data_IF_855134767560
#
_entry.id   IF_855134767560
#
_cell.length_a   1.000
_cell.length_b   1.000
_cell.length_c   1.000
_cell.angle_alpha   90.00
_cell.angle_beta   90.00
_cell.angle_gamma   90.00
#
_symmetry.space_group_name_H-M   'P 1'
#
loop_
_entity.id
_entity.type
_entity.pdbx_description
1 polymer ?
#
# COMPACT_ATOMS: atom_id res chain seq x y z
N UNK A 1 -3.40 12.23 -3.79
CA UNK A 1 -3.26 11.94 -2.47
C UNK A 1 -2.60 12.87 -2.30
N UNK A 2 -2.44 13.50 -1.34
CA UNK A 2 -1.93 15.00 -0.53
C UNK A 2 -0.56 14.75 0.40
N UNK A 3 0.09 14.57 -0.22
CA UNK A 3 1.68 14.55 1.13
C UNK A 3 1.06 15.48 2.04
N UNK A 4 1.35 14.99 3.55
CA UNK A 4 1.39 15.38 5.01
C UNK A 4 2.40 16.31 5.13
N UNK A 5 2.99 16.73 5.77
CA UNK A 5 4.17 17.43 5.87
C UNK A 5 4.71 17.09 7.31
N UNK A 6 5.47 16.27 7.55
CA UNK A 6 5.69 16.12 8.83
C UNK A 6 7.17 17.60 9.34
N UNK A 7 6.64 18.07 10.81
CA UNK A 7 7.70 19.32 10.87
C UNK A 7 8.11 18.80 12.63
N UNK A 8 9.26 18.27 12.39
CA UNK A 8 9.82 17.98 13.73
C UNK A 8 11.03 17.02 13.28
N UNK A 9 11.23 16.08 14.82
CA UNK A 9 12.23 15.71 14.85
C UNK A 9 11.73 14.37 14.43
N UNK A 10 12.82 13.78 13.30
CA UNK A 10 12.61 12.25 12.74
C UNK A 10 13.00 11.37 13.80
N UNK A 11 13.79 11.56 14.58
CA UNK A 11 14.54 10.96 15.70
C UNK A 11 13.95 11.25 16.75
N UNK A 12 14.10 10.88 18.73
CA UNK A 12 14.38 11.16 19.75
C UNK A 12 15.90 12.14 19.68
N UNK A 13 15.36 13.81 19.92
CA UNK A 13 16.56 14.68 20.23
C UNK A 13 17.25 15.17 18.72
N UNK A 14 16.46 14.47 17.58
CA UNK A 14 17.12 14.90 16.23
C UNK A 14 16.84 16.26 15.97
N UNK A 15 17.18 17.35 15.07
CA UNK A 15 17.18 18.68 14.98
C UNK A 15 15.41 18.27 14.27
N UNK A 16 15.09 19.67 14.50
CA UNK A 16 13.39 19.53 13.25
C UNK A 16 13.96 19.88 12.11
N UNK A 17 13.44 18.69 10.87
CA UNK A 17 12.86 19.03 9.83
C UNK A 17 11.47 19.35 9.23
N UNK A 18 11.28 19.81 7.96
CA UNK A 18 10.36 19.35 7.49
C UNK A 18 10.40 18.70 5.87
N UNK A 19 9.73 17.20 6.27
CA UNK A 19 9.64 16.45 5.18
C UNK A 19 8.61 15.83 4.85
N UNK A 20 7.95 15.95 3.74
CA UNK A 20 6.87 15.37 2.95
C UNK A 20 6.58 13.94 3.27
N UNK A 21 5.86 13.23 3.76
CA UNK A 21 5.40 12.28 3.92
C UNK A 21 3.96 11.47 3.51
N UNK A 22 4.39 9.90 3.52
CA UNK A 22 2.83 9.46 2.75
C UNK A 22 2.92 8.32 3.86
N UNK A 23 1.80 7.62 3.71
CA UNK A 23 1.07 6.36 3.95
C UNK A 23 0.09 5.31 2.84
N UNK A 24 0.43 4.39 3.20
CA UNK A 24 -0.80 3.68 2.08
C UNK A 24 -2.16 2.91 3.17
N UNK A 25 -2.92 2.64 2.39
CA UNK A 25 -4.03 2.18 2.52
C UNK A 25 -4.23 0.66 3.07
N UNK A 26 -4.05 0.01 3.71
CA UNK A 26 -4.52 -1.49 4.14
C UNK A 26 -5.83 -1.41 4.34
N UNK A 27 -6.20 -3.14 4.20
CA UNK A 27 -7.76 -3.71 4.20
C UNK A 27 -7.43 -5.32 4.90
N UNK A 28 -8.16 -5.63 4.55
CA UNK A 28 -8.62 -7.16 5.30
C UNK A 28 -7.61 -8.02 3.78
N UNK A 29 -7.07 -9.17 4.20
CA UNK A 29 -6.35 -9.64 3.12
C UNK A 29 -7.55 -10.87 2.30
N UNK A 30 -7.26 -10.73 1.25
CA UNK A 30 -7.99 -12.01 0.04
C UNK A 30 -7.38 -13.52 0.79
N UNK A 31 -7.86 -14.14 0.21
CA UNK A 31 -7.04 -15.85 0.04
C UNK A 31 -5.63 -15.74 -0.29
N UNK A 32 -5.33 -15.24 -1.36
CA UNK A 32 -4.30 -15.24 -1.38
C UNK A 32 -2.97 -14.68 -0.70
N UNK A 33 -3.41 -13.29 -0.57
CA UNK A 33 -2.33 -12.86 0.79
C UNK A 33 -3.01 -12.96 2.15
N UNK A 34 -3.72 -13.51 2.67
CA UNK A 34 -3.97 -14.55 3.66
C UNK A 34 -2.89 -15.78 3.84
N UNK A 35 -2.83 -16.12 2.65
CA UNK A 35 -1.69 -17.25 2.97
C UNK A 35 0.17 -16.90 3.62
N UNK A 36 -0.18 -15.45 3.26
CA UNK A 36 1.15 -14.87 3.44
C UNK A 36 1.42 -14.01 4.96
N UNK A 37 0.19 -13.27 4.92
CA UNK A 37 0.54 -12.84 5.89
C UNK A 37 -1.58 -12.47 6.28
N UNK A 38 -1.62 -12.76 7.41
CA UNK A 38 -2.93 -12.88 7.61
C UNK A 38 -3.43 -11.54 8.55
N UNK A 39 -2.69 -10.62 8.88
CA UNK A 39 -3.46 -9.24 9.51
C UNK A 39 -3.98 -8.26 8.20
N UNK A 40 -3.13 -7.53 7.02
CA UNK A 40 -3.27 -6.67 6.08
C UNK A 40 -2.76 -7.23 4.96
N UNK A 41 -3.24 -6.81 3.94
CA UNK A 41 -3.16 -6.19 2.41
C UNK A 41 -3.47 -5.15 2.35
N UNK A 42 -2.45 -4.53 1.27
CA UNK A 42 -3.17 -3.09 0.94
C UNK A 42 -4.18 -2.80 -0.09
N UNK A 43 -4.72 -1.61 -0.24
CA UNK A 43 -5.63 -1.17 -1.28
C UNK A 43 -4.98 -1.02 -2.54
N UNK A 44 -5.63 -1.77 -3.48
CA UNK A 44 -4.84 -2.00 -4.98
C UNK A 44 -5.96 -1.71 -6.13
N UNK A 45 -6.44 -0.20 -6.29
CA UNK A 45 -6.69 0.39 -7.39
C UNK A 45 -5.55 -0.79 -8.59
N UNK A 46 -6.51 -0.72 -9.81
CA UNK A 46 -5.65 -0.99 -11.03
C UNK A 46 -6.21 -1.17 -12.12
N UNK A 47 -7.13 0.08 -12.37
CA UNK A 47 -7.49 0.34 -13.55
C UNK A 47 -7.83 2.13 -13.57
N UNK A 48 -7.50 2.44 -14.96
CA UNK A 48 -7.64 4.12 -14.82
C UNK A 48 -8.04 4.49 -14.42
N UNK A 49 -9.31 4.02 -14.64
CA UNK A 49 -10.67 4.76 -13.90
C UNK A 49 -10.43 4.75 -11.94
N UNK A 50 -10.25 3.89 -11.94
CA UNK A 50 -9.93 3.71 -10.04
C UNK A 50 -8.58 4.78 -10.18
N UNK A 51 -7.60 4.84 -10.22
CA UNK A 51 -6.70 5.42 -10.56
C UNK A 51 -7.08 7.22 -10.25
N UNK A 52 -7.90 7.41 -11.48
CA UNK A 52 -8.39 8.76 -11.74
C UNK A 52 -9.75 9.36 -10.21
N UNK A 53 -10.10 8.00 -9.96
CA UNK A 53 -11.58 7.82 -8.83
C UNK A 53 -10.61 8.43 -7.37
N UNK A 54 -9.22 7.47 -7.43
CA UNK A 54 -8.35 7.78 -6.18
C UNK A 54 -7.75 9.14 -5.81
N UNK A 55 -7.24 9.48 -7.13
CA UNK A 55 -6.51 11.19 -6.86
C UNK A 55 -7.03 12.22 -7.42
N UNK A 56 -8.22 12.22 -8.08
CA UNK A 56 -8.71 13.41 -7.66
C UNK A 56 -10.39 13.26 -7.56
N UNK A 57 -10.70 12.27 -7.47
CA UNK A 57 -12.08 11.96 -7.00
C UNK A 57 -12.53 12.61 -5.15
N UNK A 58 -14.17 12.76 -4.65
CA UNK A 58 -14.17 12.86 -3.77
C UNK A 58 -13.25 11.76 -2.67
N UNK A 59 -13.24 12.36 -1.23
CA UNK A 59 -12.94 11.29 -0.35
C UNK A 59 -13.63 10.17 0.25
N UNK A 60 -15.50 10.26 -0.40
CA UNK A 60 -16.40 9.04 -0.56
C UNK A 60 -15.92 7.81 -1.20
N UNK A 61 -15.79 8.62 -2.60
CA UNK A 61 -15.63 7.51 -3.60
C UNK A 61 -14.06 7.07 -4.18
N UNK A 62 -13.26 7.91 -3.29
CA UNK A 62 -12.05 7.08 -3.01
C UNK A 62 -11.87 5.74 -1.80
N UNK A 63 -12.63 6.37 -0.93
CA UNK A 63 -12.46 5.69 0.05
C UNK A 63 -13.28 4.42 -0.21
N UNK A 64 -14.41 4.01 -1.36
CA UNK A 64 -15.01 3.37 -1.91
C UNK A 64 -14.40 2.31 -2.97
N UNK A 65 -13.07 2.20 -2.76
CA UNK A 65 -12.26 1.74 -3.61
C UNK A 65 -10.93 0.81 -2.36
N UNK A 66 -11.85 1.46 -1.05
CA UNK A 66 -10.61 0.30 -0.07
C UNK A 66 -10.86 -0.50 0.25
N UNK A 67 -11.21 -1.69 -0.72
CA UNK A 67 -11.89 -3.17 -0.65
C UNK A 67 -10.55 -3.90 -0.84
N UNK A 68 -10.49 -5.55 -0.14
CA UNK A 68 -9.87 -6.29 -1.25
C UNK A 68 -9.54 -6.66 -2.55
N UNK A 69 -8.29 -6.96 -2.97
CA UNK A 69 -8.50 -7.06 -4.49
C UNK A 69 -8.29 -8.11 -4.63
N UNK A 70 -8.85 -8.65 -5.75
CA UNK A 70 -9.14 -9.89 -6.48
C UNK A 70 -7.92 -10.59 -6.61
N UNK A 71 -7.91 -12.06 -5.59
CA UNK A 71 -7.06 -13.09 -6.00
C UNK A 71 -6.73 -13.68 -7.30
N UNK A 72 -7.57 -13.78 -8.11
CA UNK A 72 -7.76 -14.14 -9.25
C UNK A 72 -6.60 -13.49 -10.30
N UNK A 73 -6.84 -11.82 -10.36
CA UNK A 73 -5.52 -11.01 -10.59
C UNK A 73 -4.11 -11.25 -10.68
N UNK A 74 -4.09 -11.95 -9.13
CA UNK A 74 -2.79 -12.21 -8.59
C UNK A 74 -2.33 -13.11 -8.65
N UNK A 75 -0.66 -13.14 -8.48
CA UNK A 75 0.16 -14.32 -8.63
C UNK A 75 1.64 -14.27 -7.42
N UNK A 76 1.51 -15.70 -6.54
CA UNK A 76 2.92 -15.44 -6.44
C UNK A 76 4.17 -15.76 -6.91
N UNK A 77 4.87 -14.99 -7.40
CA UNK A 77 5.90 -15.29 -8.24
C UNK A 77 7.39 -15.78 -8.06
N UNK A 78 7.68 -15.91 -6.54
CA UNK A 78 8.57 -16.62 -5.94
C UNK A 78 7.97 -16.50 -4.02
N UNK A 79 8.57 -17.38 -3.78
CA UNK A 79 8.42 -17.97 -2.22
C UNK A 79 10.07 -18.83 -1.96
N UNK A 80 9.97 -18.20 -0.86
CA UNK A 80 11.22 -19.44 0.38
C UNK A 80 11.50 -18.29 1.12
N UNK A 81 12.35 -18.83 2.60
CA UNK A 81 12.55 -18.78 3.58
C UNK A 81 14.03 -17.52 3.79
N UNK A 82 14.77 -18.20 2.87
CA UNK A 82 15.72 -17.53 2.43
C UNK A 82 16.16 -15.51 2.12
N UNK A 83 14.63 -15.20 1.28
CA UNK A 83 14.21 -13.61 1.44
C UNK A 83 15.81 -13.41 -0.30
N UNK A 84 15.92 -14.61 -0.94
CA UNK A 84 17.15 -14.04 -1.91
C UNK A 84 16.28 -14.16 -3.41
N UNK A 85 16.47 -13.30 -4.17
CA UNK A 85 16.02 -12.78 -5.81
C UNK A 85 16.61 -13.77 -6.56
N UNK A 86 15.66 -14.74 -7.04
CA UNK A 86 15.69 -16.41 -7.67
C UNK A 86 16.13 -16.11 -9.49
N UNK A 87 15.54 -14.58 -9.49
CA UNK A 87 15.47 -13.80 -11.12
C UNK A 87 16.92 -13.45 -11.64
N UNK A 88 17.38 -12.39 -10.11
CA UNK A 88 18.56 -11.96 -11.11
C UNK A 88 20.32 -12.61 -10.80
N UNK A 89 19.86 -14.09 -10.52
CA UNK A 89 21.05 -14.56 -9.66
C UNK A 89 21.52 -15.68 -11.37
#
# INVERSE_FOLDING_TARGET
>A
MRASALKGPVKNDGPNVEVDVYSFMTTTPNVLTDSINHERMLVLPSKEDEFETWLSGTPAEAFALARSFDPAAMRIVQSGFDKEDLLAA
#
